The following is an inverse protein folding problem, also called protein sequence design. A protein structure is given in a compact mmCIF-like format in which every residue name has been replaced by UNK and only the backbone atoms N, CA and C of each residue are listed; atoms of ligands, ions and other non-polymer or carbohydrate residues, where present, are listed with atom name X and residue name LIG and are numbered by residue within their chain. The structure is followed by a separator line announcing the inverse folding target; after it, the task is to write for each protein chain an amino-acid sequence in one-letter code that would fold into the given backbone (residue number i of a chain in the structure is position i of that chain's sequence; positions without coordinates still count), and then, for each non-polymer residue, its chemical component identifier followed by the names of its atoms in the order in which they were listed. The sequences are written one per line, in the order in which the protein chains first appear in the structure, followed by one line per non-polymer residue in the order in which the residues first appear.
data_IF_388064825144
#
_entry.id   IF_388064825144
#
_cell.length_a   1.000
_cell.length_b   1.000
_cell.length_c   1.000
_cell.angle_alpha   90.00
_cell.angle_beta   90.00
_cell.angle_gamma   90.00
#
_symmetry.space_group_name_H-M   'P 1'
#
loop_
_entity.id
_entity.type
_entity.pdbx_description
1 polymer ?
#
# COMPACT_ATOMS: atom_id res chain seq x y z
N UNK A 1 10.00 20.54 21.46
CA UNK A 1 9.66 20.22 20.67
C UNK A 1 10.24 18.85 19.88
N UNK A 2 9.89 17.87 19.54
CA UNK A 2 10.90 16.29 18.93
C UNK A 2 11.12 16.83 17.68
N UNK A 3 11.56 16.99 16.83
CA UNK A 3 12.11 16.74 15.79
C UNK A 3 12.02 15.26 15.51
N UNK A 4 10.69 14.91 14.43
CA UNK A 4 10.83 13.74 13.93
C UNK A 4 11.91 13.65 13.36
N UNK A 5 12.86 12.64 13.23
CA UNK A 5 13.91 11.96 12.44
C UNK A 5 13.25 11.61 11.17
N UNK A 6 13.43 12.47 10.08
CA UNK A 6 12.89 11.70 9.01
C UNK A 6 13.65 11.03 8.37
N UNK A 7 14.08 9.47 9.24
CA UNK A 7 14.44 8.45 8.24
C UNK A 7 14.13 8.06 7.05
N UNK A 8 14.52 7.97 6.34
CA UNK A 8 14.70 7.41 4.89
C UNK A 8 13.51 6.49 4.57
N UNK A 9 12.16 6.96 5.01
CA UNK A 9 10.99 5.76 4.83
C UNK A 9 11.56 4.74 3.85
N UNK A 10 11.41 3.56 4.04
CA UNK A 10 11.04 2.88 3.13
C UNK A 10 9.94 2.88 2.16
N UNK A 11 10.29 1.61 0.99
CA UNK A 11 9.11 1.70 -0.05
C UNK A 11 7.98 1.95 0.31
N UNK A 12 6.70 2.84 -0.21
CA UNK A 12 5.96 3.28 0.12
C UNK A 12 4.88 2.51 -0.98
N UNK A 13 3.86 1.96 -1.06
CA UNK A 13 3.05 1.56 -1.81
C UNK A 13 1.75 1.83 -1.66
N UNK A 14 0.60 1.67 -2.51
CA UNK A 14 -0.89 1.91 -2.09
C UNK A 14 -1.16 0.73 -2.97
N UNK A 15 -2.75 0.12 -2.31
CA UNK A 15 -3.57 -1.30 -2.65
C UNK A 15 -3.86 -0.19 -3.91
N UNK A 16 -4.12 -0.74 -5.24
CA UNK A 16 -4.52 -0.94 -6.44
C UNK A 16 -5.03 -2.06 -6.82
N UNK A 17 -6.61 -2.27 -7.38
CA UNK A 17 -6.55 -3.52 -8.35
C UNK A 17 -6.44 -3.40 -9.14
N UNK A 18 -6.16 -2.92 -9.89
CA UNK A 18 -5.93 -2.55 -11.21
C UNK A 18 -4.45 -2.52 -11.21
N UNK A 19 -3.38 -2.14 -9.81
CA UNK A 19 -2.01 -2.15 -9.92
C UNK A 19 -1.57 -3.20 -10.59
N UNK A 20 0.10 -3.71 -10.76
CA UNK A 20 0.35 -4.80 -11.17
C UNK A 20 0.62 -5.49 -9.92
N UNK A 21 0.95 -6.70 -9.89
CA UNK A 21 1.20 -7.39 -8.62
C UNK A 21 2.91 -7.62 -8.56
N UNK A 22 3.14 -7.59 -7.14
CA UNK A 22 4.13 -7.35 -6.86
C UNK A 22 4.86 -9.18 -7.76
N UNK A 23 6.50 -8.75 -7.95
CA UNK A 23 7.30 -9.34 -8.49
C UNK A 23 7.79 -10.53 -7.24
N UNK A 24 8.28 -9.37 -6.02
CA UNK A 24 9.02 -10.20 -4.65
C UNK A 24 8.14 -9.25 -3.57
N UNK A 25 7.49 -10.07 -2.79
CA UNK A 25 7.27 -9.23 -1.15
C UNK A 25 7.46 -7.74 -0.85
N UNK A 26 6.68 -6.93 -0.73
CA UNK A 26 7.08 -5.58 -0.32
C UNK A 26 8.48 -5.62 1.05
N UNK A 27 9.40 -4.85 1.55
CA UNK A 27 10.05 -5.33 2.93
C UNK A 27 9.22 -5.26 3.71
N UNK A 28 9.94 -6.07 5.09
CA UNK A 28 8.61 -5.68 6.30
C UNK A 28 8.57 -4.23 6.69
N UNK A 29 9.64 -3.87 6.23
CA UNK A 29 9.86 -1.87 7.15
C UNK A 29 9.02 -0.96 6.43
N UNK A 30 8.43 -1.42 4.94
CA UNK A 30 7.37 -0.68 4.16
C UNK A 30 5.87 -0.48 4.66
N UNK A 31 5.39 0.61 3.59
CA UNK A 31 3.81 1.19 4.08
C UNK A 31 3.21 0.58 2.96
N UNK A 32 2.03 0.23 3.19
CA UNK A 32 1.19 -0.42 2.09
C UNK A 32 -0.32 0.68 2.82
N UNK A 33 -1.05 2.11 1.73
CA UNK A 33 -1.96 2.56 2.11
C UNK A 33 -3.06 1.44 1.59
N UNK A 34 -4.14 1.52 2.34
CA UNK A 34 -5.09 0.93 1.79
C UNK A 34 -6.50 2.02 2.00
N UNK A 35 -7.34 2.32 0.77
CA UNK A 35 -8.37 3.20 0.56
C UNK A 35 -9.67 2.90 1.03
N UNK A 36 -10.33 3.19 0.77
CA UNK A 36 -11.79 3.22 1.02
C UNK A 36 -12.21 2.22 0.26
N UNK A 37 -13.74 1.64 0.75
CA UNK A 37 -14.43 0.50 -0.09
C UNK A 37 -14.44 0.94 -1.47
N UNK A 38 -14.76 2.29 -1.80
CA UNK A 38 -14.88 2.81 -3.37
C UNK A 38 -13.79 3.12 -3.73
N UNK A 39 -12.40 2.63 -3.52
CA UNK A 39 -11.33 2.92 -3.78
C UNK A 39 -10.62 4.23 -3.49
N UNK A 40 -9.78 4.26 -4.52
CA UNK A 40 -9.04 5.88 -4.49
C UNK A 40 -9.55 6.78 -5.98
N UNK A 41 -10.21 8.20 -5.56
CA UNK A 41 -10.09 9.26 -6.63
C UNK A 41 -8.61 9.49 -7.61
N UNK A 42 -9.27 9.80 -8.25
CA UNK A 42 -7.85 10.71 -9.36
C UNK A 42 -6.99 11.44 -8.32
N UNK A 43 -8.04 12.33 -7.51
CA UNK A 43 -7.56 13.84 -6.98
C UNK A 43 -6.72 12.91 -5.89
N UNK A 44 -7.04 12.11 -4.98
CA UNK A 44 -6.10 11.02 -4.04
C UNK A 44 -5.08 10.57 -4.29
N UNK A 45 -5.13 9.73 -5.57
CA UNK A 45 -4.31 8.90 -6.41
C UNK A 45 -3.07 9.97 -6.61
N UNK A 46 -3.38 11.40 -7.02
CA UNK A 46 -2.38 12.49 -7.34
C UNK A 46 -1.67 12.82 -6.19
N UNK A 47 -2.41 12.66 -5.00
CA UNK A 47 -1.43 13.11 -3.38
C UNK A 47 -0.82 12.18 -2.98
N UNK A 48 -0.78 10.58 -3.62
CA UNK A 48 -0.22 9.38 -3.55
C UNK A 48 1.10 9.55 -4.26
N UNK A 49 1.35 10.83 -4.80
CA UNK A 49 2.52 11.05 -5.70
C UNK A 49 3.83 10.48 -5.37
N UNK A 50 4.89 9.68 -5.84
CA UNK A 50 5.57 8.87 -5.05
C UNK A 50 5.84 7.42 -4.48
N UNK A 51 3.90 6.69 -4.00
CA UNK A 51 4.02 5.80 -3.98
C UNK A 51 3.75 4.59 -5.40
N UNK A 52 3.77 3.52 -4.96
CA UNK A 52 3.85 2.49 -5.79
C UNK A 52 2.30 1.86 -6.25
N UNK A 53 1.55 1.93 -6.53
CA UNK A 53 0.74 1.14 -6.73
C UNK A 53 1.14 -0.86 -6.64
N UNK A 54 0.07 -1.79 -5.72
CA UNK A 54 0.28 -2.84 -5.76
C UNK A 54 -0.94 -3.70 -5.75
N UNK A 55 -1.12 -4.55 -6.28
CA UNK A 55 -2.36 -5.46 -6.17
C UNK A 55 -2.05 -6.55 -5.72
N UNK A 56 -2.94 -6.65 -4.16
CA UNK A 56 -3.00 -7.95 -3.36
C UNK A 56 -3.33 -9.00 -3.47
N UNK A 57 -4.36 -8.99 -5.07
CA UNK A 57 -5.33 -10.12 -4.95
C UNK A 57 -5.59 -9.87 -6.59
N UNK A 58 -5.86 -11.13 -7.25
CA UNK A 58 -6.53 -10.96 -8.30
C UNK A 58 -8.38 -10.71 -8.41
N UNK A 59 -8.71 -10.96 -6.84
CA UNK A 59 -10.32 -10.24 -6.49
C UNK A 59 -10.23 -9.09 -6.28
N UNK A 60 -11.83 -8.92 -6.45
CA UNK A 60 -11.83 -7.23 -5.53
C UNK A 60 -12.40 -7.63 -4.41
N UNK A 61 -11.47 -6.90 -3.00
CA UNK A 61 -11.92 -7.33 -1.83
C UNK A 61 -12.51 -6.63 -1.13
N UNK A 62 -13.37 -6.53 -0.11
CA UNK A 62 -13.54 -5.31 1.26
C UNK A 62 -12.23 -4.85 1.66
N UNK A 63 -12.44 -3.61 2.38
CA UNK A 63 -11.76 -3.18 2.65
C UNK A 63 -10.91 -3.80 3.58
N UNK A 64 -11.49 -4.40 4.68
CA UNK A 64 -10.89 -5.44 6.07
C UNK A 64 -9.89 -5.71 5.68
N UNK A 65 -10.31 -6.89 4.36
CA UNK A 65 -9.69 -8.04 4.22
C UNK A 65 -8.27 -7.84 3.27
N UNK A 66 -8.75 -6.20 2.13
CA UNK A 66 -7.21 -5.44 1.86
C UNK A 66 -6.45 -5.63 2.68
N UNK A 67 -6.91 -4.92 4.02
CA UNK A 67 -5.78 -4.83 4.96
C UNK A 67 -4.83 -5.58 5.56
N UNK A 68 -5.61 -6.75 5.34
CA UNK A 68 -5.53 -8.12 6.53
C UNK A 68 -4.20 -8.47 5.53
N UNK A 69 -4.60 -8.65 4.03
CA UNK A 69 -3.52 -8.87 2.89
C UNK A 69 -2.62 -8.50 2.95
N UNK A 70 -2.70 -7.09 3.07
CA UNK A 70 -1.17 -5.79 2.92
C UNK A 70 -0.79 -6.08 4.44
N UNK A 71 -1.08 -6.53 5.88
CA UNK A 71 -0.12 -7.10 6.68
C UNK A 71 0.37 -8.29 6.85
N UNK A 72 -0.18 -9.45 5.61
CA UNK A 72 0.15 -10.47 5.41
C UNK A 72 1.37 -10.30 4.69
N UNK A 73 1.65 -9.39 3.60
CA UNK A 73 2.17 -9.46 2.44
C UNK A 73 3.57 -8.69 3.13
N UNK A 74 3.81 -7.73 4.39
CA UNK A 74 4.41 -7.50 4.66
C UNK A 74 5.49 -8.58 5.77
N UNK A 75 4.26 -9.22 6.41
CA UNK A 75 4.82 -10.04 7.58
C UNK A 75 5.45 -11.33 6.54
N UNK A 76 5.61 -11.44 5.81
CA UNK A 76 5.85 -12.52 4.80
C UNK A 76 7.34 -12.02 3.72
N UNK A 77 7.80 -10.96 4.18
CA UNK A 77 8.68 -10.23 3.49
C UNK A 77 10.43 -10.69 3.64
#
# INVERSE_FOLDING_TARGET
QALVETRAWPARFYADPAGPRPGRPPARDSFIFVGPEGGWTPPEIASLAGLLPLRLSPYTLHVETVALLAVAALANA
#
